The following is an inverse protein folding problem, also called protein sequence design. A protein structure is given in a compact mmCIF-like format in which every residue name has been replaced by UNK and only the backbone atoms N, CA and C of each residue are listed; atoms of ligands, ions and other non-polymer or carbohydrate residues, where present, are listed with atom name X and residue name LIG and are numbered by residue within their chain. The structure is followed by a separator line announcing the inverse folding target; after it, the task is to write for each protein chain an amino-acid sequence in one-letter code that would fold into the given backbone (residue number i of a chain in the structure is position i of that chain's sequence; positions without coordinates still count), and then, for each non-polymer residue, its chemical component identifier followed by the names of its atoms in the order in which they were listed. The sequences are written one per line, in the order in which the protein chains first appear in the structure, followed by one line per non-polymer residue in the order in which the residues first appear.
data_IF_326721708791
#
_entry.id   IF_326721708791
#
_cell.length_a   1.000
_cell.length_b   1.000
_cell.length_c   1.000
_cell.angle_alpha   90.00
_cell.angle_beta   90.00
_cell.angle_gamma   90.00
#
_symmetry.space_group_name_H-M   'P 1'
#
loop_
_entity.id
_entity.type
_entity.pdbx_description
1 polymer ?
#
# COMPACT_ATOMS: atom_id res chain seq x y z
N UNK A 1 18.91 35.02 39.89
CA UNK A 1 18.98 35.14 38.18
C UNK A 1 19.48 33.64 38.04
N UNK A 2 18.10 32.79 37.56
CA UNK A 2 17.99 31.84 37.13
C UNK A 2 18.10 31.44 35.64
N UNK A 3 19.16 30.76 34.90
CA UNK A 3 19.11 30.86 33.70
C UNK A 3 18.17 30.17 33.08
N UNK A 4 17.28 30.50 32.06
CA UNK A 4 16.19 29.67 31.01
C UNK A 4 16.61 28.03 30.94
N UNK A 5 16.32 26.94 31.07
CA UNK A 5 16.41 26.14 30.68
C UNK A 5 15.82 25.57 29.48
N UNK A 6 16.79 25.34 28.23
CA UNK A 6 16.00 25.94 26.77
C UNK A 6 16.70 24.74 26.60
N UNK A 7 15.80 23.28 26.79
CA UNK A 7 16.10 22.09 26.49
C UNK A 7 14.66 21.85 25.45
N UNK A 8 14.53 21.89 24.25
CA UNK A 8 13.74 21.58 23.24
C UNK A 8 13.39 19.81 23.54
N UNK A 9 11.94 19.65 24.06
CA UNK A 9 12.05 18.21 24.51
C UNK A 9 11.56 17.42 22.97
N UNK A 10 12.16 16.61 22.10
CA UNK A 10 11.04 16.24 21.33
C UNK A 10 10.94 14.94 21.51
N UNK A 11 9.74 15.01 21.75
CA UNK A 11 8.88 13.34 22.36
C UNK A 11 8.82 12.60 20.79
N UNK A 12 8.75 11.68 20.86
CA UNK A 12 8.79 10.21 19.71
C UNK A 12 7.59 9.50 20.34
N UNK A 13 6.94 8.97 19.30
CA UNK A 13 6.51 7.96 19.69
C UNK A 13 6.61 7.04 18.18
N UNK A 14 6.66 5.25 18.28
CA UNK A 14 6.86 4.72 17.51
C UNK A 14 5.63 3.60 17.94
N UNK A 15 4.72 3.73 16.66
CA UNK A 15 3.04 2.69 16.55
C UNK A 15 4.01 1.19 15.59
N UNK A 16 3.66 0.34 15.96
CA UNK A 16 4.15 -1.18 14.88
C UNK A 16 2.46 -1.63 14.81
N UNK A 17 2.52 -2.01 13.12
CA UNK A 17 0.89 -2.48 13.04
C UNK A 17 0.77 -2.25 11.28
N UNK A 18 -0.50 -2.77 11.20
CA UNK A 18 -0.84 -1.73 9.95
C UNK A 18 -1.20 -1.03 9.85
N UNK A 19 -0.79 0.07 9.14
CA UNK A 19 -1.12 1.45 9.31
C UNK A 19 -2.66 1.58 8.34
N UNK A 20 -3.34 0.87 8.08
CA UNK A 20 -4.97 1.22 8.36
C UNK A 20 -5.45 1.08 9.37
N UNK A 21 -5.05 0.33 9.84
CA UNK A 21 -5.60 -0.07 11.43
C UNK A 21 -4.79 1.16 12.65
N UNK A 22 -3.89 1.17 12.88
CA UNK A 22 -3.01 2.42 13.97
C UNK A 22 -3.37 3.94 13.30
N UNK A 23 -3.65 3.80 12.17
CA UNK A 23 -4.41 5.46 11.98
C UNK A 23 -5.29 5.53 12.49
N UNK A 24 -6.26 4.64 12.69
CA UNK A 24 -7.67 4.85 13.32
C UNK A 24 -7.83 4.72 14.66
N UNK A 25 -6.66 4.43 15.42
CA UNK A 25 -6.51 4.48 16.87
C UNK A 25 -6.31 6.08 17.10
N UNK A 26 -5.73 6.72 16.14
CA UNK A 26 -5.31 8.14 16.19
C UNK A 26 -6.22 9.23 15.97
N UNK A 27 -6.61 10.36 17.41
CA UNK A 27 -7.64 11.46 17.49
C UNK A 27 -7.69 11.69 16.06
N UNK A 28 -8.62 12.75 15.77
CA UNK A 28 -8.35 13.48 14.33
C UNK A 28 -8.02 14.83 14.93
N UNK A 29 -7.84 15.62 13.65
CA UNK A 29 -7.31 16.89 14.22
C UNK A 29 -6.13 17.16 14.76
N UNK A 30 -5.04 15.38 14.64
CA UNK A 30 -3.72 15.78 15.52
C UNK A 30 -2.76 15.69 15.19
N UNK A 31 -2.37 16.05 13.81
CA UNK A 31 -1.00 15.86 12.73
C UNK A 31 -1.68 17.19 12.08
N UNK A 32 -0.11 18.21 11.84
CA UNK A 32 0.03 19.15 10.71
C UNK A 32 0.95 19.14 9.63
N UNK A 33 1.49 17.70 9.63
CA UNK A 33 2.16 16.91 8.50
C UNK A 33 2.66 15.55 8.52
N UNK A 34 1.83 14.95 7.53
CA UNK A 34 2.21 13.69 6.91
C UNK A 34 3.11 13.62 5.76
N UNK A 35 4.24 12.67 5.79
CA UNK A 35 4.80 12.08 5.09
C UNK A 35 4.75 10.54 4.67
N UNK A 36 4.54 10.20 3.40
CA UNK A 36 4.37 9.00 3.26
C UNK A 36 5.07 8.27 2.16
N UNK A 37 5.17 7.26 1.88
CA UNK A 37 5.99 6.50 1.09
C UNK A 37 5.22 5.35 0.99
N UNK A 38 4.08 5.04 0.36
CA UNK A 38 3.48 3.30 0.61
C UNK A 38 4.42 2.60 -0.73
N UNK A 39 3.84 1.36 -0.47
CA UNK A 39 4.52 0.58 -1.52
C UNK A 39 4.17 0.84 -2.81
N UNK A 40 5.29 1.14 -4.21
CA UNK A 40 4.85 1.37 -5.40
C UNK A 40 4.43 0.01 -6.35
N UNK A 41 3.11 0.47 -6.65
CA UNK A 41 2.66 -0.74 -7.56
C UNK A 41 3.30 -1.69 -8.18
N UNK A 42 3.02 -2.90 -7.67
CA UNK A 42 3.91 -3.41 -8.88
C UNK A 42 5.47 -3.75 -8.82
N UNK A 43 5.97 -2.99 -7.62
CA UNK A 43 7.75 -2.94 -8.11
C UNK A 43 8.13 -3.96 -6.52
N UNK A 44 7.38 -4.29 -5.40
CA UNK A 44 7.80 -5.27 -4.36
C UNK A 44 6.74 -5.89 -3.99
N UNK A 45 7.61 -7.37 -3.30
CA UNK A 45 6.88 -8.36 -2.32
C UNK A 45 7.56 -8.61 -1.75
N UNK A 46 6.87 -8.09 -0.16
CA UNK A 46 7.49 -8.70 1.18
C UNK A 46 7.47 -9.86 1.53
N UNK A 47 6.86 -10.87 0.94
CA UNK A 47 6.41 -11.93 0.96
C UNK A 47 5.64 -12.24 2.42
N UNK A 48 5.08 -11.58 2.54
CA UNK A 48 3.81 -11.14 3.54
C UNK A 48 2.82 -12.37 3.78
N UNK A 49 2.33 -12.87 2.58
CA UNK A 49 1.33 -13.92 2.16
C UNK A 49 1.34 -14.71 3.17
N UNK A 50 0.25 -15.36 3.26
CA UNK A 50 -0.19 -16.74 4.21
C UNK A 50 -1.35 -17.42 3.60
N UNK A 51 -1.01 -18.97 3.62
CA UNK A 51 -2.64 -19.80 3.26
C UNK A 51 -3.52 -19.52 4.86
N UNK A 52 -4.41 -19.16 4.84
CA UNK A 52 -5.18 -19.72 5.81
C UNK A 52 -6.36 -20.78 5.46
N UNK A 53 -6.91 -21.86 6.85
CA UNK A 53 -7.55 -22.42 6.62
C UNK A 53 -6.84 -23.74 5.98
N UNK A 54 -7.93 -24.82 5.46
CA UNK A 54 -7.72 -26.02 4.69
C UNK A 54 -6.98 -26.81 5.76
N UNK A 55 -6.55 -28.12 5.02
CA UNK A 55 -5.57 -29.65 5.73
C UNK A 55 -4.42 -29.23 6.31
N UNK A 56 -3.79 -29.23 7.37
CA UNK A 56 -3.12 -29.28 7.95
C UNK A 56 -1.59 -29.84 7.23
N UNK A 57 -2.01 -31.24 6.58
CA UNK A 57 -1.00 -31.72 5.35
C UNK A 57 -1.07 -31.05 4.23
N UNK A 58 -1.86 -30.21 4.23
CA UNK A 58 -1.94 -30.47 2.60
C UNK A 58 -0.14 -29.36 1.78
N UNK A 59 0.14 -30.02 1.36
CA UNK A 59 1.25 -29.42 0.97
C UNK A 59 1.20 -28.29 -0.04
N UNK A 60 1.21 -26.96 0.71
CA UNK A 60 1.51 -25.59 -0.32
C UNK A 60 2.72 -25.61 -0.65
N UNK A 61 2.45 -24.59 -1.91
CA UNK A 61 3.82 -24.30 -2.52
C UNK A 61 4.38 -22.90 -1.50
N UNK A 62 5.32 -23.27 -0.73
CA UNK A 62 5.65 -22.07 0.53
C UNK A 62 6.22 -20.85 -0.57
N UNK A 63 6.14 -21.42 -1.87
CA UNK A 63 6.80 -19.83 -2.63
C UNK A 63 5.63 -19.80 -3.96
N UNK A 64 4.64 -18.98 -4.01
CA UNK A 64 3.50 -18.74 -4.97
C UNK A 64 4.69 -17.57 -5.60
N UNK A 65 4.48 -17.80 -6.93
CA UNK A 65 5.01 -16.70 -7.39
C UNK A 65 4.36 -15.21 -7.55
N UNK A 66 4.71 -14.40 -7.97
CA UNK A 66 4.87 -12.82 -7.83
C UNK A 66 3.20 -12.48 -8.69
N UNK A 67 1.98 -12.95 -8.48
CA UNK A 67 0.71 -13.14 -9.22
C UNK A 67 -0.55 -12.42 -8.09
N UNK A 68 -0.73 -11.33 -8.68
CA UNK A 68 -1.73 -10.61 -7.54
C UNK A 68 -2.97 -11.70 -7.37
N UNK A 69 -3.38 -12.57 -7.84
CA UNK A 69 -4.97 -13.74 -7.58
C UNK A 69 -5.37 -13.75 -6.19
N UNK A 70 -6.50 -13.48 -5.42
CA UNK A 70 -7.09 -14.35 -4.45
C UNK A 70 -7.01 -16.01 -4.92
N UNK A 71 -5.55 -16.67 -4.05
CA UNK A 71 -5.66 -18.12 -4.63
C UNK A 71 -6.50 -18.84 -3.45
N UNK A 72 -7.39 -20.14 -4.00
CA UNK A 72 -7.60 -20.75 -3.45
C UNK A 72 -7.44 -22.20 -3.57
N UNK A 73 -6.31 -23.74 -2.59
CA UNK A 73 -5.87 -24.29 -2.94
C UNK A 73 -6.92 -24.86 -3.22
N UNK A 74 -6.71 -25.69 -4.70
CA UNK A 74 -7.91 -26.89 -5.22
C UNK A 74 -7.88 -27.95 -4.88
N UNK A 75 -7.12 -28.19 -4.06
CA UNK A 75 -6.69 -29.36 -2.88
C UNK A 75 -7.56 -29.64 -1.56
N UNK A 76 -7.70 -28.36 -1.16
CA UNK A 76 -7.91 -28.34 0.54
C UNK A 76 -8.94 -27.20 0.91
N UNK A 77 -9.40 -25.89 -0.48
CA UNK A 77 -9.82 -25.13 -0.10
C UNK A 77 -9.41 -23.88 1.20
N UNK A 78 -8.00 -23.73 1.40
CA UNK A 78 -6.85 -23.08 1.87
C UNK A 78 -6.96 -22.11 1.25
N UNK A 79 -7.09 -20.80 1.65
CA UNK A 79 -7.39 -19.19 0.76
C UNK A 79 -5.87 -18.49 0.44
N UNK A 80 -5.36 -17.65 -0.08
CA UNK A 80 -4.25 -16.95 0.40
C UNK A 80 -4.28 -15.89 0.72
N UNK A 81 -3.82 -15.06 1.46
CA UNK A 81 -4.60 -14.19 1.55
C UNK A 81 -2.61 -13.16 1.92
N UNK A 82 -2.97 -11.73 1.56
CA UNK A 82 -1.89 -11.31 2.05
C UNK A 82 -2.36 -9.56 2.21
N UNK A 83 -1.67 -9.17 2.75
CA UNK A 83 -1.79 -8.10 3.96
C UNK A 83 -1.15 -6.94 3.11
N UNK A 84 -0.18 -7.00 2.36
CA UNK A 84 0.78 -5.79 1.62
C UNK A 84 0.10 -5.00 0.67
N UNK A 85 0.50 -3.71 0.73
CA UNK A 85 -0.36 -2.83 -0.26
C UNK A 85 0.89 -3.02 -1.67
N UNK A 86 0.65 -2.66 -2.74
CA UNK A 86 1.22 -2.51 -3.92
C UNK A 86 0.85 -3.73 -4.81
N UNK A 87 0.09 -4.85 -4.48
CA UNK A 87 0.48 -5.92 -4.81
C UNK A 87 -0.97 -6.26 -5.36
N UNK A 88 -1.54 -5.60 -5.67
CA UNK A 88 -3.26 -5.44 -6.02
C UNK A 88 -3.38 -5.81 -7.61
N UNK A 89 -4.16 -6.61 -7.89
CA UNK A 89 -4.67 -7.36 -8.92
C UNK A 89 -4.43 -6.14 -10.65
N UNK A 90 -5.29 -4.89 -10.26
CA UNK A 90 -5.23 -3.65 -11.24
C UNK A 90 -4.69 -2.07 -10.87
N UNK A 91 -4.30 -1.66 -11.63
CA UNK A 91 -4.27 -0.30 -11.07
C UNK A 91 -5.20 0.45 -9.87
N UNK A 92 -6.81 0.10 -10.58
CA UNK A 92 -7.22 0.54 -9.64
C UNK A 92 -7.93 0.44 -8.52
N UNK A 93 -7.38 -0.95 -8.19
CA UNK A 93 -7.84 -1.65 -6.88
C UNK A 93 -6.22 -1.01 -5.93
N UNK A 94 -5.47 -1.27 -6.76
CA UNK A 94 -4.44 -0.49 -5.79
C UNK A 94 -4.53 1.09 -5.51
N UNK A 95 -5.19 2.05 -6.50
CA UNK A 95 -5.81 2.79 -5.92
C UNK A 95 -6.82 3.32 -4.69
N UNK A 96 -7.70 2.18 -5.26
CA UNK A 96 -9.02 2.55 -4.17
C UNK A 96 -8.39 2.10 -2.80
N UNK A 97 -7.42 0.98 -2.81
CA UNK A 97 -6.52 0.40 -1.57
C UNK A 97 -6.06 1.30 -0.77
N UNK A 98 -4.77 2.89 -1.59
CA UNK A 98 -4.75 3.48 -1.53
C UNK A 98 -5.84 4.92 -0.70
N UNK A 99 -6.53 5.05 -1.41
CA UNK A 99 -7.74 5.70 -0.70
C UNK A 99 -7.81 5.63 0.48
N UNK A 100 -8.42 4.06 0.68
CA UNK A 100 -8.93 3.93 2.25
C UNK A 100 -8.08 4.14 3.37
N UNK A 101 -6.56 4.58 2.91
CA UNK A 101 -5.25 4.97 3.53
C UNK A 101 -5.68 6.22 3.96
N UNK A 102 -5.85 6.89 2.82
CA UNK A 102 -5.25 8.26 2.35
C UNK A 102 -6.60 8.90 3.08
N UNK A 103 -7.84 8.63 3.39
CA UNK A 103 -9.05 8.54 4.07
C UNK A 103 -9.13 9.44 5.61
N UNK A 104 -8.00 8.01 6.30
CA UNK A 104 -7.70 7.87 7.32
C UNK A 104 -6.71 9.52 7.89
N UNK A 105 -5.67 9.51 6.65
CA UNK A 105 -4.55 10.71 6.86
C UNK A 105 -5.49 12.20 6.96
N UNK A 106 -6.47 11.76 6.37
CA UNK A 106 -7.16 13.69 6.18
C UNK A 106 -7.66 13.32 7.29
N UNK A 107 -8.54 12.39 7.76
CA UNK A 107 -9.06 12.77 9.17
C UNK A 107 -7.92 13.02 10.24
N UNK A 108 -7.00 12.85 10.27
CA UNK A 108 -5.88 12.88 11.41
C UNK A 108 -4.76 14.62 11.10
N UNK A 109 -5.34 14.72 9.84
CA UNK A 109 -4.73 16.22 9.53
C UNK A 109 -5.34 17.16 10.05
N UNK A 110 -5.01 17.74 10.73
CA UNK A 110 -5.61 19.62 11.12
C UNK A 110 -6.19 20.40 9.49
N UNK A 111 -6.51 21.36 9.81
CA UNK A 111 -7.39 21.89 8.89
C UNK A 111 -6.54 22.86 7.87
N UNK A 112 -5.35 23.08 8.35
CA UNK A 112 -4.26 23.67 7.55
C UNK A 112 -3.46 22.60 7.43
N UNK A 113 -3.51 21.47 7.82
CA UNK A 113 -2.09 20.62 7.76
C UNK A 113 -1.59 20.12 6.32
N UNK A 114 -0.50 19.90 6.25
CA UNK A 114 0.22 19.18 4.71
C UNK A 114 0.39 18.10 4.51
N UNK A 115 -0.20 17.56 3.46
CA UNK A 115 0.69 15.56 3.11
C UNK A 115 1.62 15.60 2.14
N UNK A 116 2.39 15.14 2.31
CA UNK A 116 3.35 14.87 1.14
C UNK A 116 3.48 13.27 0.90
N UNK A 117 3.06 12.78 0.00
CA UNK A 117 3.00 11.86 -1.04
C UNK A 117 4.31 11.34 -2.09
N UNK A 118 5.54 10.59 -1.60
CA UNK A 118 6.34 10.21 -2.13
C UNK A 118 6.08 9.30 -3.05
N UNK A 119 5.33 8.68 -3.98
CA UNK A 119 5.02 7.82 -5.42
C UNK A 119 5.50 8.25 -6.59
N UNK A 120 6.19 7.23 -7.42
CA UNK A 120 6.66 7.32 -8.57
C UNK A 120 6.40 5.53 -9.65
N UNK A 121 6.01 6.08 -10.74
CA UNK A 121 5.44 5.07 -11.38
C UNK A 121 7.16 4.39 -12.05
N UNK A 122 7.63 2.90 -12.53
CA UNK A 122 8.22 2.52 -13.37
C UNK A 122 7.25 2.03 -14.50
N UNK A 123 6.34 2.36 -15.08
CA UNK A 123 5.26 2.03 -16.63
C UNK A 123 5.38 3.21 -17.36
N UNK A 124 5.96 4.24 -17.49
CA UNK A 124 5.99 5.51 -18.38
C UNK A 124 7.98 5.13 -19.28
N UNK A 125 7.19 4.79 -20.19
CA UNK A 125 8.18 4.10 -21.64
C UNK A 125 9.27 5.17 -21.41
N UNK A 126 9.40 6.22 -20.73
CA UNK A 126 10.60 7.15 -20.72
C UNK A 126 11.45 7.53 -19.48
N UNK A 127 11.07 6.42 -18.52
CA UNK A 127 12.02 6.63 -17.20
C UNK A 127 13.13 5.87 -17.05
N UNK A 128 13.67 4.92 -18.37
CA UNK A 128 14.91 4.36 -17.67
C UNK A 128 15.15 3.01 -16.97
N UNK A 129 14.12 3.16 -16.45
CA UNK A 129 13.95 1.85 -15.54
C UNK A 129 13.87 -0.08 -16.67
N UNK A 130 13.52 0.46 -18.16
CA UNK A 130 13.56 -0.94 -19.31
C UNK A 130 14.71 -1.92 -18.76
N UNK A 131 14.77 -2.36 -18.03
CA UNK A 131 16.04 -3.98 -17.84
C UNK A 131 15.72 -4.64 -17.13
N UNK A 132 14.65 -5.00 -16.06
CA UNK A 132 14.22 -5.90 -15.31
C UNK A 132 13.64 -7.00 -16.21
N UNK A 133 13.62 -7.97 -16.72
CA UNK A 133 13.55 -9.15 -16.97
C UNK A 133 11.89 -9.70 -17.54
N UNK A 134 11.68 -9.28 -18.86
CA UNK A 134 10.42 -10.02 -19.76
C UNK A 134 9.36 -10.28 -19.49
N UNK A 135 8.24 -10.51 -20.38
CA UNK A 135 7.52 -9.66 -20.89
C UNK A 135 5.90 -10.11 -19.90
N UNK A 136 5.58 -9.32 -19.09
CA UNK A 136 3.67 -9.38 -18.83
C UNK A 136 3.15 -8.41 -19.61
N UNK A 137 2.78 -9.01 -20.96
CA UNK A 137 1.79 -8.29 -22.00
C UNK A 137 0.91 -7.61 -21.08
N UNK A 138 0.93 -6.50 -19.85
CA UNK A 138 -0.46 -5.33 -19.61
C UNK A 138 0.06 -4.73 -21.31
N UNK A 139 -1.04 -4.79 -22.42
CA UNK A 139 -1.87 -4.37 -23.18
C UNK A 139 -1.92 -2.68 -22.81
N UNK A 140 -1.03 -1.70 -22.96
CA UNK A 140 -1.55 -0.44 -22.35
C UNK A 140 -2.57 0.44 -22.84
N UNK A 141 -3.46 -0.04 -23.43
CA UNK A 141 -4.89 -0.34 -23.57
C UNK A 141 -5.79 -0.28 -21.92
N UNK A 142 -5.60 -0.53 -21.00
CA UNK A 142 -6.41 -0.33 -19.46
C UNK A 142 -6.14 0.82 -18.80
N UNK A 143 -4.45 1.02 -18.66
CA UNK A 143 -4.12 2.32 -18.23
C UNK A 143 -4.58 3.20 -18.91
N UNK A 144 -4.44 3.67 -20.18
CA UNK A 144 -4.62 4.86 -20.93
C UNK A 144 -5.72 5.25 -20.69
N UNK A 145 -7.15 3.54 -21.32
CA UNK A 145 -8.79 3.92 -20.89
C UNK A 145 -8.97 3.98 -19.62
N UNK A 146 -8.34 4.45 -18.78
CA UNK A 146 -8.46 4.69 -17.03
C UNK A 146 -8.43 6.26 -17.41
N UNK A 147 -7.27 6.75 -17.77
CA UNK A 147 -6.73 7.67 -17.96
C UNK A 147 -7.81 8.95 -18.74
N UNK A 148 -8.12 7.82 -20.09
CA UNK A 148 -8.96 8.73 -20.67
C UNK A 148 -10.24 8.58 -20.68
N UNK A 149 -10.81 7.87 -19.52
CA UNK A 149 -12.50 7.65 -19.44
C UNK A 149 -12.51 7.58 -17.59
N UNK A 150 -11.92 7.95 -16.62
CA UNK A 150 -12.00 7.87 -14.79
C UNK A 150 -13.32 7.71 -15.04
N UNK A 151 -13.81 6.83 -13.53
CA UNK A 151 -15.09 6.07 -13.13
C UNK A 151 -15.64 7.77 -13.07
N UNK A 152 -16.89 8.01 -13.18
CA UNK A 152 -17.62 8.79 -12.85
C UNK A 152 -17.46 8.62 -11.35
N UNK A 153 -17.73 10.08 -10.53
CA UNK A 153 -17.91 9.79 -8.84
C UNK A 153 -19.42 9.80 -8.67
N UNK A 154 -19.18 8.39 -7.86
CA UNK A 154 -20.70 8.49 -7.50
C UNK A 154 -20.84 9.13 -6.06
#
# INVERSE_FOLDING_TARGET
MSAPSGAKHHSYELLTGDASEVLRTLPAASVDCVVTSPPYWRMRDYATGRWNGGKADCLHAADAPAHPTPRVCARCGASWTDAQHGLEPTPTAYVEHLRQVFYELRRLLSPTGTLWLNLGDNYSTNSDGYRCAQPLRYRESEVDRYIESPPRAA
#
